data_IF_925909498935
#
_entry.id   IF_925909498935
#
_cell.length_a   1.000
_cell.length_b   1.000
_cell.length_c   1.000
_cell.angle_alpha   90.00
_cell.angle_beta   90.00
_cell.angle_gamma   90.00
#
_symmetry.space_group_name_H-M   'P 1'
#
loop_
_entity.id
_entity.type
_entity.pdbx_description
1 polymer ?
#
# COMPACT_ATOMS: atom_id res chain seq x y z
N UNK A 1 -28.62 47.84 44.82
CA UNK A 1 -28.74 46.26 44.98
C UNK A 1 -28.07 45.77 43.37
N UNK A 2 -26.85 45.18 42.89
CA UNK A 2 -25.99 44.04 43.05
C UNK A 2 -27.02 44.10 41.96
N UNK A 3 -26.17 42.84 40.26
CA UNK A 3 -25.42 42.23 40.38
C UNK A 3 -24.92 42.64 38.71
N UNK A 4 -23.32 42.95 38.42
CA UNK A 4 -22.49 42.30 37.81
C UNK A 4 -22.73 40.81 36.84
N UNK A 5 -22.54 41.27 35.63
CA UNK A 5 -21.32 39.78 34.48
C UNK A 5 -22.30 38.72 34.50
N UNK A 6 -22.46 38.38 33.04
CA UNK A 6 -21.39 37.28 32.51
C UNK A 6 -21.75 36.80 30.94
N UNK A 7 -20.51 36.78 30.38
CA UNK A 7 -19.98 36.75 28.87
C UNK A 7 -20.99 35.69 28.98
N UNK A 8 -21.28 35.63 27.39
CA UNK A 8 -21.73 33.89 26.53
C UNK A 8 -21.18 34.40 25.39
N UNK A 9 -20.02 33.76 25.27
CA UNK A 9 -18.92 33.74 24.28
C UNK A 9 -19.92 32.85 22.92
N UNK A 10 -20.43 33.56 21.82
CA UNK A 10 -20.54 33.10 20.49
C UNK A 10 -19.46 32.17 20.09
N UNK A 11 -18.78 31.30 20.13
CA UNK A 11 -18.51 30.45 19.09
C UNK A 11 -18.81 30.11 18.26
N UNK A 12 -18.60 30.85 17.27
CA UNK A 12 -19.66 30.59 15.86
C UNK A 12 -18.68 29.48 15.10
N UNK A 13 -18.72 28.40 15.05
CA UNK A 13 -18.06 27.51 13.69
C UNK A 13 -17.19 28.14 12.65
N UNK A 14 -15.65 28.29 13.16
CA UNK A 14 -14.96 28.26 12.19
C UNK A 14 -14.91 26.62 11.66
N UNK A 15 -15.46 25.78 11.20
CA UNK A 15 -15.10 24.81 10.50
C UNK A 15 -14.99 25.20 9.02
N UNK A 16 -13.41 25.50 8.91
CA UNK A 16 -12.82 25.69 7.85
C UNK A 16 -12.85 24.01 7.15
N UNK A 17 -13.49 23.48 6.47
CA UNK A 17 -13.47 22.00 5.92
C UNK A 17 -12.53 22.59 4.40
N UNK A 18 -11.05 22.47 4.26
CA UNK A 18 -10.43 23.35 3.18
C UNK A 18 -10.52 21.04 2.97
N UNK A 19 -11.50 20.97 1.60
CA UNK A 19 -10.89 19.76 1.10
C UNK A 19 -9.95 20.50 -0.40
N UNK A 20 -8.87 20.20 0.53
CA UNK A 20 -7.78 20.50 -0.78
C UNK A 20 -7.66 19.58 -2.07
N UNK A 21 -8.36 20.00 -3.00
CA UNK A 21 -8.31 19.28 -4.32
C UNK A 21 -7.87 20.02 -5.53
N UNK A 22 -7.16 21.27 -5.21
CA UNK A 22 -6.86 21.70 -6.35
C UNK A 22 -5.35 23.13 -6.05
N UNK A 23 -4.59 22.26 -5.12
CA UNK A 23 -3.57 23.12 -5.03
C UNK A 23 -2.56 23.38 -6.34
N UNK A 24 -2.45 23.10 -7.44
CA UNK A 24 -1.95 23.35 -8.55
C UNK A 24 -2.96 24.06 -9.74
N UNK A 25 -3.82 24.70 -9.21
CA UNK A 25 -4.84 25.85 -10.29
C UNK A 25 -5.68 26.46 -10.16
N UNK A 26 -5.58 28.30 -10.12
CA UNK A 26 -6.04 29.31 -9.04
C UNK A 26 -5.60 29.20 -7.49
N UNK A 27 -4.89 30.60 -7.40
CA UNK A 27 -4.78 30.42 -5.72
C UNK A 27 -5.55 31.88 -5.45
N UNK A 28 -6.60 31.67 -4.83
CA UNK A 28 -7.31 32.72 -4.02
C UNK A 28 -6.59 32.97 -3.24
N UNK A 29 -6.30 34.51 -2.45
CA UNK A 29 -5.78 35.46 -2.01
C UNK A 29 -5.21 34.99 -0.71
N UNK A 30 -5.88 33.65 -0.20
CA UNK A 30 -5.50 33.28 1.57
C UNK A 30 -4.50 32.35 1.01
N UNK A 31 -3.75 32.04 -0.03
CA UNK A 31 -3.10 30.54 0.40
C UNK A 31 -1.44 31.14 0.34
N UNK A 32 -0.42 30.65 1.30
CA UNK A 32 0.36 30.67 1.43
C UNK A 32 1.65 30.78 0.49
N UNK A 33 2.16 31.41 -0.39
CA UNK A 33 2.89 31.10 -1.73
C UNK A 33 4.13 29.96 -1.29
N UNK A 34 4.68 29.05 -2.26
CA UNK A 34 5.28 27.81 -2.27
C UNK A 34 7.02 28.13 -1.40
N UNK A 35 6.88 29.59 -1.58
CA UNK A 35 8.28 29.73 -1.01
C UNK A 35 8.18 30.34 0.38
N UNK A 36 6.97 31.21 0.59
CA UNK A 36 7.04 31.13 2.38
C UNK A 36 6.54 29.93 3.49
N UNK A 37 5.56 28.56 2.15
CA UNK A 37 5.68 27.69 3.15
C UNK A 37 6.60 26.75 3.30
N UNK A 38 8.18 27.02 2.72
CA UNK A 38 9.21 26.72 2.71
C UNK A 38 10.17 27.32 3.62
N UNK A 39 9.74 28.38 3.91
CA UNK A 39 10.74 29.03 4.98
C UNK A 39 10.41 28.53 6.69
N UNK A 40 10.18 27.68 6.99
CA UNK A 40 9.93 27.13 8.29
C UNK A 40 10.13 25.44 8.50
N UNK A 41 10.40 24.83 9.40
CA UNK A 41 10.29 23.50 10.14
C UNK A 41 8.97 23.09 9.62
N UNK A 42 8.16 24.07 10.25
CA UNK A 42 5.98 23.50 10.09
C UNK A 42 5.91 23.12 8.50
N UNK A 43 6.28 24.26 7.70
CA UNK A 43 5.60 24.30 6.40
C UNK A 43 6.29 23.23 5.73
N UNK A 44 7.57 22.41 6.12
CA UNK A 44 7.69 21.13 5.49
C UNK A 44 7.18 19.79 5.99
N UNK A 45 6.78 20.40 7.55
CA UNK A 45 5.79 18.98 7.87
C UNK A 45 4.77 18.73 7.51
N UNK A 46 3.47 20.37 7.20
CA UNK A 46 2.58 20.47 6.74
C UNK A 46 2.52 20.16 5.08
N UNK A 47 3.85 20.51 4.09
CA UNK A 47 3.91 19.74 3.03
C UNK A 47 3.96 18.10 3.17
N UNK A 48 4.62 17.53 3.55
CA UNK A 48 4.73 16.11 3.88
C UNK A 48 3.37 15.24 4.36
N UNK A 49 2.45 16.01 5.30
CA UNK A 49 0.66 15.63 5.75
C UNK A 49 0.33 15.60 4.50
N UNK A 50 0.48 17.05 3.53
CA UNK A 50 -0.44 17.15 2.15
C UNK A 50 -0.04 16.03 0.76
N UNK A 51 1.45 15.29 1.16
CA UNK A 51 1.68 14.25 0.23
C UNK A 51 0.77 12.78 0.64
N UNK A 52 1.67 12.90 2.02
CA UNK A 52 0.10 11.58 2.50
C UNK A 52 -1.19 11.70 2.16
N UNK A 53 -1.64 12.86 2.48
CA UNK A 53 -3.59 13.39 2.29
C UNK A 53 -3.08 12.98 0.80
N UNK A 54 -2.51 13.60 -0.39
CA UNK A 54 -2.77 12.67 -1.87
C UNK A 54 -2.45 11.53 -2.00
N UNK A 55 -1.82 10.51 -1.23
CA UNK A 55 -1.45 9.60 -1.28
C UNK A 55 -2.68 8.33 -0.87
N UNK A 56 -3.34 9.51 -0.07
CA UNK A 56 -4.58 8.31 -0.10
C UNK A 56 -6.06 8.05 -1.00
N UNK A 57 -5.73 8.90 -1.95
CA UNK A 57 -6.73 8.79 -3.27
C UNK A 57 -6.81 7.54 -3.69
N UNK A 58 -5.68 7.12 -3.98
CA UNK A 58 -5.35 5.70 -4.28
C UNK A 58 -4.95 4.63 -3.23
N UNK A 59 -5.10 4.91 -1.75
CA UNK A 59 -5.14 3.66 -0.60
C UNK A 59 -5.92 3.90 0.72
N UNK A 60 -6.87 4.97 0.44
CA UNK A 60 -7.92 4.15 1.22
C UNK A 60 -8.76 3.06 1.01
N UNK A 61 -9.62 2.62 2.11
CA UNK A 61 -10.60 1.85 1.94
C UNK A 61 -11.17 1.17 0.95
N UNK A 62 -11.56 2.82 0.18
CA UNK A 62 -11.56 2.36 -1.41
C UNK A 62 -11.01 3.11 -2.66
N UNK A 63 -10.03 2.87 -1.99
CA UNK A 63 -8.91 3.05 -2.90
C UNK A 63 -8.45 2.47 -3.70
N UNK A 64 -7.93 2.84 -5.08
CA UNK A 64 -7.79 2.05 -6.24
C UNK A 64 -6.61 1.04 -6.10
N UNK A 65 -5.69 1.35 -5.31
CA UNK A 65 -4.50 0.55 -5.05
C UNK A 65 -4.16 -0.35 -3.65
N UNK A 66 -5.59 0.09 -3.15
CA UNK A 66 -5.97 -1.07 -1.73
C UNK A 66 -7.16 -1.86 -1.91
N UNK A 67 -8.46 -1.35 -1.62
CA UNK A 67 -9.35 -2.43 -2.29
C UNK A 67 -9.99 -2.43 -3.21
N UNK A 68 -9.86 -1.67 -4.18
CA UNK A 68 -10.65 -1.77 -5.68
C UNK A 68 -10.25 -2.00 -6.64
N UNK A 69 -9.29 -1.29 -7.68
CA UNK A 69 -9.09 -1.68 -8.63
C UNK A 69 -7.99 -2.79 -8.78
N UNK A 70 -7.02 -2.66 -8.10
CA UNK A 70 -6.10 -3.59 -8.08
C UNK A 70 -6.59 -5.27 -7.56
N UNK A 71 -7.58 -5.15 -5.99
CA UNK A 71 -8.31 -6.02 -5.95
C UNK A 71 -8.81 -6.71 -7.16
N UNK A 72 -9.63 -6.14 -8.01
CA UNK A 72 -10.39 -6.50 -9.07
C UNK A 72 -9.49 -7.23 -10.14
N UNK A 73 -8.25 -6.78 -10.44
CA UNK A 73 -7.53 -7.18 -11.20
C UNK A 73 -6.63 -8.71 -10.28
N UNK A 74 -6.65 -8.21 -9.21
CA UNK A 74 -6.72 -9.90 -8.27
C UNK A 74 -8.29 -10.92 -8.10
N UNK A 75 -8.69 -10.36 -8.60
CA UNK A 75 -10.68 -11.81 -8.99
C UNK A 75 -10.77 -11.61 -7.60
N UNK A 76 -10.25 -10.89 -6.31
CA UNK A 76 -10.84 -11.29 -5.00
C UNK A 76 -12.72 -10.27 -4.85
N UNK A 77 -12.86 -9.72 -5.32
CA UNK A 77 -14.18 -9.89 -5.65
C UNK A 77 -15.43 -9.76 -6.10
N UNK A 78 -16.74 -10.26 -6.15
CA UNK A 78 -17.63 -10.76 -6.77
C UNK A 78 -17.80 -9.32 -7.45
N UNK A 79 -18.80 -9.65 -8.49
CA UNK A 79 -18.27 -8.43 -9.67
C UNK A 79 -19.85 -8.96 -10.53
N UNK A 80 -20.48 -8.19 -10.42
CA UNK A 80 -22.09 -7.89 -11.46
C UNK A 80 -21.89 -8.14 -12.79
N UNK A 81 -22.30 -9.17 -13.09
CA UNK A 81 -22.03 -8.76 -15.35
C UNK A 81 -22.69 -8.13 -15.95
N UNK A 82 -21.42 -7.02 -16.83
CA UNK A 82 -21.46 -5.97 -17.83
C UNK A 82 -21.33 -4.99 -16.64
N UNK A 83 -20.59 -5.12 -15.32
CA UNK A 83 -19.92 -3.64 -15.12
C UNK A 83 -18.50 -3.62 -15.37
N UNK A 84 -18.29 -2.13 -15.48
CA UNK A 84 -16.75 -2.04 -14.66
C UNK A 84 -15.49 -2.97 -14.30
N UNK A 85 -16.21 -3.27 -13.13
CA UNK A 85 -15.51 -4.54 -12.14
C UNK A 85 -15.24 -5.59 -12.88
N UNK A 86 -16.45 -6.01 -13.69
CA UNK A 86 -15.97 -7.26 -14.42
C UNK A 86 -15.01 -7.04 -15.39
N UNK A 87 -15.16 -5.96 -15.97
CA UNK A 87 -14.10 -6.01 -17.14
C UNK A 87 -12.85 -5.43 -16.51
N UNK A 88 -12.81 -4.94 -15.38
CA UNK A 88 -11.61 -4.67 -14.35
C UNK A 88 -10.96 -6.55 -14.39
N UNK A 89 -11.51 -7.07 -13.44
CA UNK A 89 -11.69 -9.00 -13.31
C UNK A 89 -10.85 -9.61 -14.22
N UNK A 90 -11.46 -9.31 -15.54
CA UNK A 90 -11.62 -9.78 -17.02
C UNK A 90 -10.37 -9.45 -17.71
N UNK A 91 -9.50 -8.50 -17.06
CA UNK A 91 -8.17 -7.49 -17.90
C UNK A 91 -8.83 -6.54 -19.19
N UNK A 92 -9.92 -6.52 -19.51
CA UNK A 92 -10.30 -5.94 -20.79
C UNK A 92 -9.77 -4.43 -20.78
N UNK A 93 -8.67 -4.35 -20.87
CA UNK A 93 -8.07 -3.17 -20.51
C UNK A 93 -8.88 -1.69 -21.96
N UNK A 94 -8.80 -2.42 -23.04
CA UNK A 94 -9.77 -1.45 -23.80
C UNK A 94 -10.95 -0.61 -23.35
N UNK A 95 -11.64 -1.22 -22.40
CA UNK A 95 -12.73 -0.23 -21.92
C UNK A 95 -12.30 0.05 -20.47
N UNK A 96 -11.03 -0.07 -20.01
CA UNK A 96 -10.74 0.41 -18.50
C UNK A 96 -9.97 2.15 -18.95
N UNK A 97 -9.35 2.83 -19.94
CA UNK A 97 -8.43 3.83 -19.90
C UNK A 97 -9.05 5.01 -18.90
N UNK A 98 -10.16 5.06 -18.33
CA UNK A 98 -10.57 6.53 -17.55
C UNK A 98 -10.33 5.69 -16.18
N UNK A 99 -9.87 4.21 -15.65
CA UNK A 99 -9.61 3.90 -14.82
C UNK A 99 -8.05 3.81 -14.47
N UNK A 100 -7.64 3.20 -15.41
CA UNK A 100 -6.17 3.14 -15.95
C UNK A 100 -5.51 4.45 -15.62
N UNK A 101 -6.17 5.65 -16.74
CA UNK A 101 -5.49 7.23 -16.54
C UNK A 101 -5.48 7.63 -14.79
N UNK A 102 -6.87 7.38 -14.05
CA UNK A 102 -7.06 8.21 -13.03
C UNK A 102 -5.74 7.12 -11.60
N UNK A 103 -5.91 6.16 -11.84
CA UNK A 103 -4.83 5.61 -11.36
C UNK A 103 -3.61 5.84 -11.43
N UNK A 104 -2.63 6.17 -12.61
CA UNK A 104 -1.62 6.04 -13.20
C UNK A 104 -1.58 8.01 -12.78
N UNK A 105 -2.06 9.07 -12.82
CA UNK A 105 -2.43 10.09 -12.77
C UNK A 105 -2.30 10.52 -11.12
N UNK A 106 -2.94 9.68 -10.64
CA UNK A 106 -3.13 9.77 -9.02
C UNK A 106 -1.75 9.62 -8.11
N UNK A 107 -1.08 8.72 -8.81
CA UNK A 107 0.24 8.67 -7.93
C UNK A 107 1.54 9.74 -8.64
N UNK A 108 1.49 10.26 -9.86
CA UNK A 108 2.28 11.55 -10.02
C UNK A 108 2.24 12.49 -9.53
N UNK A 109 0.63 12.79 -8.65
CA UNK A 109 0.82 13.95 -8.08
C UNK A 109 1.72 14.26 -6.48
N UNK A 110 1.31 12.99 -5.49
CA UNK A 110 2.27 13.16 -4.49
C UNK A 110 3.93 13.26 -4.62
N UNK A 111 4.35 12.54 -5.89
CA UNK A 111 5.20 12.43 -6.62
C UNK A 111 6.37 14.16 -6.94
N UNK A 112 5.12 14.49 -7.56
CA UNK A 112 5.35 16.19 -7.63
C UNK A 112 5.83 17.02 -6.67
N UNK A 113 5.26 16.66 -5.66
CA UNK A 113 5.25 17.47 -3.85
C UNK A 113 6.21 16.87 -3.69
N UNK A 114 6.67 15.60 -3.50
CA UNK A 114 7.99 15.12 -3.10
C UNK A 114 9.49 16.15 -3.49
N UNK A 115 9.05 15.71 -4.74
CA UNK A 115 10.20 16.61 -5.96
C UNK A 115 10.45 18.06 -5.47
N UNK A 116 9.24 18.74 -5.37
CA UNK A 116 9.48 19.76 -4.98
C UNK A 116 10.20 20.13 -3.43
N UNK A 117 9.35 19.46 -2.08
CA UNK A 117 9.86 19.19 -1.02
C UNK A 117 11.27 19.20 -0.86
N UNK A 118 12.34 17.72 -1.94
CA UNK A 118 13.37 18.04 -1.72
C UNK A 118 14.28 18.89 -2.68
N UNK A 119 13.74 19.50 -3.85
CA UNK A 119 14.69 21.13 -3.79
C UNK A 119 14.80 22.10 -3.11
N UNK A 120 13.48 22.40 -1.88
CA UNK A 120 13.53 23.78 -1.50
C UNK A 120 14.45 22.64 -0.12
N UNK A 121 14.70 21.70 0.36
CA UNK A 121 15.28 21.23 1.03
C UNK A 121 16.77 21.20 1.03
N UNK A 122 17.13 21.02 -0.35
CA UNK A 122 19.04 21.81 -0.25
C UNK A 122 19.12 22.87 -0.56
N UNK A 123 18.03 24.01 -0.28
CA UNK A 123 18.46 25.30 -0.25
C UNK A 123 17.87 26.16 0.93
N UNK A 124 17.55 25.06 1.77
CA UNK A 124 17.27 25.95 3.22
C UNK A 124 18.26 25.80 3.94
N UNK A 125 18.64 26.71 4.94
CA UNK A 125 19.45 26.69 5.88
C UNK A 125 19.45 26.83 7.90
N UNK A 126 17.98 26.79 7.97
CA UNK A 126 17.55 26.67 9.23
C UNK A 126 17.18 25.60 9.44
N UNK A 127 17.02 24.62 8.76
CA UNK A 127 17.09 23.11 9.84
C UNK A 127 17.93 22.94 10.11
N UNK A 128 18.02 22.29 11.53
CA UNK A 128 18.82 21.16 12.31
C UNK A 128 19.44 20.17 11.15
N UNK A 129 20.57 19.54 11.31
CA UNK A 129 20.53 18.67 10.78
C UNK A 129 20.26 17.26 10.71
N UNK A 130 19.69 17.08 11.84
CA UNK A 130 18.95 16.10 12.29
C UNK A 130 17.50 15.85 11.36
N UNK A 131 16.70 17.23 11.41
CA UNK A 131 15.59 17.10 10.80
C UNK A 131 15.54 17.25 9.64
N UNK A 132 16.19 18.01 8.68
CA UNK A 132 16.98 17.89 7.26
C UNK A 132 17.11 16.61 6.88
N UNK A 133 17.85 15.61 7.43
CA UNK A 133 18.31 14.45 7.31
C UNK A 133 16.49 13.67 7.21
N UNK A 134 16.03 13.49 8.62
CA UNK A 134 14.68 12.78 8.70
C UNK A 134 13.34 13.31 8.20
N UNK A 135 13.70 14.74 7.40
CA UNK A 135 12.54 14.94 6.42
C UNK A 135 12.78 14.56 5.28
N UNK A 136 14.23 14.57 4.65
CA UNK A 136 14.84 13.75 3.09
C UNK A 136 14.40 12.61 3.09
N UNK A 137 14.67 11.73 4.22
CA UNK A 137 14.70 10.50 3.78
C UNK A 137 13.27 9.65 3.82
N UNK A 138 12.90 10.68 4.67
CA UNK A 138 10.96 10.21 4.71
C UNK A 138 10.69 10.44 2.52
N UNK A 139 11.13 12.05 2.38
CA UNK A 139 11.00 11.97 0.80
C UNK A 139 11.14 11.18 0.07
N UNK A 140 12.63 10.91 -0.02
CA UNK A 140 12.85 9.72 -0.55
C UNK A 140 12.23 8.77 -0.93
N UNK A 141 12.39 7.82 0.72
CA UNK A 141 11.40 6.90 0.85
C UNK A 141 10.09 6.38 0.42
N UNK A 142 9.03 7.45 0.46
CA UNK A 142 7.81 7.86 -0.31
C UNK A 142 7.88 8.10 -1.46
N UNK A 143 8.69 8.64 -2.02
CA UNK A 143 8.99 8.89 -4.34
C UNK A 143 9.55 7.48 -4.73
N UNK A 144 10.24 7.03 -4.13
CA UNK A 144 10.82 5.49 -4.23
C UNK A 144 9.77 4.54 -4.04
N UNK A 145 8.91 4.27 -3.45
CA UNK A 145 7.35 3.44 -2.94
C UNK A 145 6.52 3.94 -4.03
N UNK A 146 6.13 5.04 -4.32
CA UNK A 146 5.39 5.58 -5.56
C UNK A 146 5.28 4.87 -6.97
N UNK A 147 6.94 5.47 -6.95
CA UNK A 147 7.45 4.73 -8.07
C UNK A 147 7.50 2.95 -8.50
N UNK A 148 8.01 2.26 -7.30
CA UNK A 148 7.33 1.21 -7.39
C UNK A 148 6.48 0.78 -7.62
N UNK A 149 5.09 1.63 -7.19
CA UNK A 149 3.80 0.74 -7.45
C UNK A 149 3.72 0.96 -8.71
N UNK A 150 4.20 2.15 -9.77
CA UNK A 150 4.21 2.78 -10.94
C UNK A 150 4.64 1.38 -11.64
N UNK A 151 5.98 1.12 -11.36
CA UNK A 151 6.90 0.14 -11.96
C UNK A 151 6.01 -1.51 -12.35
N UNK A 152 5.80 -1.69 -11.01
CA UNK A 152 5.02 -2.99 -10.88
C UNK A 152 3.53 -3.26 -11.86
N UNK A 153 3.10 -2.36 -11.70
CA UNK A 153 1.55 -1.86 -12.66
C UNK A 153 1.91 -1.96 -13.95
N UNK A 154 2.47 -1.07 -14.81
CA UNK A 154 2.86 -0.87 -16.26
C UNK A 154 4.37 -1.10 -16.89
N UNK A 155 5.31 -1.68 -15.73
CA UNK A 155 6.58 -2.43 -16.22
C UNK A 155 6.13 -3.71 -16.34
N UNK A 156 7.46 -4.34 -16.81
CA UNK A 156 7.34 -5.66 -17.24
C UNK A 156 6.70 -6.93 -16.08
N UNK A 157 6.74 -7.82 -16.19
CA UNK A 157 6.80 -9.13 -14.73
C UNK A 157 8.71 -9.33 -14.94
N UNK A 158 9.24 -9.11 -13.56
CA UNK A 158 10.40 -9.00 -13.51
C UNK A 158 11.50 -9.87 -14.27
N UNK A 159 10.86 -11.58 -14.23
CA UNK A 159 11.30 -12.28 -14.43
C UNK A 159 11.48 -12.61 -16.04
N UNK A 160 10.71 -11.36 -17.24
CA UNK A 160 10.77 -11.57 -18.27
C UNK A 160 11.27 -10.00 -18.43
N UNK A 161 11.60 -9.21 -18.39
CA UNK A 161 12.23 -7.86 -18.44
C UNK A 161 12.91 -7.91 -19.81
N UNK A 162 12.24 -7.35 -20.74
CA UNK A 162 13.01 -6.73 -22.48
C UNK A 162 13.97 -5.49 -21.94
N UNK A 163 15.48 -5.72 -21.82
CA UNK A 163 16.67 -4.79 -21.80
C UNK A 163 16.44 -3.96 -23.09
N UNK A 164 16.01 -3.91 -24.02
CA UNK A 164 15.97 -3.02 -24.87
C UNK A 164 14.77 -2.28 -24.98
N UNK A 165 13.53 -2.17 -24.12
CA UNK A 165 12.27 -1.55 -24.17
C UNK A 165 12.53 -0.41 -22.80
N UNK A 166 12.40 0.82 -23.02
CA UNK A 166 11.67 1.56 -22.19
C UNK A 166 10.41 1.28 -21.82
N UNK A 167 10.25 1.56 -20.74
CA UNK A 167 9.01 1.44 -19.61
C UNK A 167 8.40 2.88 -19.13
N UNK A 168 9.01 3.52 -17.88
CA UNK A 168 8.07 4.37 -17.28
C UNK A 168 9.66 5.58 -17.05
N UNK A 169 9.29 6.87 -16.58
CA UNK A 169 10.37 7.89 -16.42
C UNK A 169 10.40 7.69 -14.75
N UNK A 170 11.41 7.76 -14.32
CA UNK A 170 11.56 7.85 -12.81
C UNK A 170 11.48 9.39 -12.68
N UNK A 171 11.14 10.10 -11.84
CA UNK A 171 10.51 11.77 -12.38
C UNK A 171 11.54 11.90 -10.62
N UNK A 172 12.38 12.64 -10.72
CA UNK A 172 12.81 13.38 -9.53
C UNK A 172 13.10 14.82 -9.92
N UNK A 173 12.45 15.82 -10.59
CA UNK A 173 12.37 16.94 -10.77
C UNK A 173 11.26 17.69 -11.14
N UNK A 174 10.77 18.71 -10.42
CA UNK A 174 9.37 19.52 -10.95
C UNK A 174 10.04 20.04 -12.27
N UNK A 175 9.24 19.78 -13.01
CA UNK A 175 9.54 20.72 -14.35
C UNK A 175 8.46 20.85 -15.46
N UNK A 176 8.61 21.82 -16.43
CA UNK A 176 7.46 21.66 -17.52
C UNK A 176 8.01 20.47 -18.48
N UNK A 177 9.15 20.18 -18.63
CA UNK A 177 9.98 19.36 -19.67
C UNK A 177 9.43 18.15 -19.41
N UNK A 178 8.89 17.55 -20.91
CA UNK A 178 9.11 15.97 -20.30
C UNK A 178 9.94 14.73 -19.86
N UNK A 179 9.73 14.23 -19.22
CA UNK A 179 10.27 13.01 -18.38
C UNK A 179 10.09 12.23 -19.39
N UNK A 180 11.73 11.61 -19.86
CA UNK A 180 11.42 10.51 -20.67
C UNK A 180 11.67 9.14 -20.03
N UNK A 181 10.92 8.20 -20.65
CA UNK A 181 11.13 6.41 -20.53
C UNK A 181 12.58 6.07 -20.36
N UNK A 182 12.58 5.49 -19.18
CA UNK A 182 13.64 4.94 -19.51
C UNK A 182 13.69 3.09 -19.25
N UNK A 183 14.88 2.52 -19.24
CA UNK A 183 14.75 1.30 -19.32
C UNK A 183 14.87 0.43 -17.61
N UNK A 184 14.57 -0.98 -17.53
CA UNK A 184 13.76 -0.93 -16.44
C UNK A 184 14.79 -1.54 -15.36
N UNK A 185 16.14 -1.89 -15.92
CA UNK A 185 16.94 -1.76 -15.01
C UNK A 185 17.83 -0.60 -14.10
N UNK A 186 17.70 0.73 -15.00
CA UNK A 186 18.17 1.97 -15.04
C UNK A 186 16.71 2.90 -13.91
N UNK A 187 15.56 2.27 -14.29
CA UNK A 187 14.48 2.41 -13.39
C UNK A 187 15.02 1.98 -11.90
N UNK A 188 15.23 0.83 -11.54
CA UNK A 188 14.99 0.31 -10.88
C UNK A 188 16.17 0.33 -9.73
N UNK A 189 16.85 1.25 -10.22
CA UNK A 189 19.02 1.43 -9.89
C UNK A 189 18.22 2.86 -9.15
N UNK A 190 17.45 3.71 -9.76
CA UNK A 190 17.24 5.08 -9.22
C UNK A 190 16.33 4.60 -8.08
N UNK A 191 15.18 3.61 -7.88
CA UNK A 191 14.38 3.57 -7.22
C UNK A 191 15.30 3.22 -5.73
N UNK A 192 16.30 2.16 -6.01
CA UNK A 192 17.21 1.30 -4.82
C UNK A 192 18.49 2.51 -4.37
N UNK A 193 18.34 3.42 -5.26
CA UNK A 193 19.45 4.66 -4.58
C UNK A 193 18.57 5.84 -3.86
N UNK A 194 17.37 5.92 -4.05
CA UNK A 194 16.09 6.37 -3.28
C UNK A 194 16.10 5.69 -1.46
N UNK A 195 15.49 4.51 -1.84
CA UNK A 195 15.02 3.86 -0.32
C UNK A 195 16.89 3.50 -0.04
N UNK A 196 17.36 3.13 -0.06
CA UNK A 196 18.98 3.24 0.48
C UNK A 196 19.97 4.29 1.05
N UNK A 197 19.72 5.25 0.51
CA UNK A 197 19.83 6.82 0.84
C UNK A 197 18.71 6.92 2.47
N UNK A 198 17.35 6.80 2.08
CA UNK A 198 16.54 6.58 3.11
C UNK A 198 16.89 5.87 4.47
N UNK A 199 17.41 4.58 4.22
CA UNK A 199 17.48 4.04 5.25
C UNK A 199 18.65 4.05 5.54
N UNK A 200 20.03 4.27 5.02
CA UNK A 200 21.30 4.99 5.70
C UNK A 200 20.92 6.22 6.86
N UNK A 201 20.07 6.83 6.16
CA UNK A 201 19.83 7.97 7.56
C UNK A 201 18.62 7.59 8.71
N UNK A 202 17.62 6.77 8.30
CA UNK A 202 16.84 6.30 9.23
C UNK A 202 17.55 5.13 10.54
N UNK A 203 18.66 4.26 10.08
CA UNK A 203 19.51 3.57 10.88
C UNK A 203 20.27 4.44 11.70
N UNK A 204 20.54 6.06 11.36
CA UNK A 204 21.61 6.54 12.30
C UNK A 204 20.37 7.17 13.17
N UNK A 205 19.07 7.42 12.92
CA UNK A 205 18.21 8.52 13.56
C UNK A 205 16.76 7.70 13.40
N UNK A 206 17.16 6.67 14.46
CA UNK A 206 15.44 5.44 14.37
C UNK A 206 14.65 5.96 14.93
N UNK A 207 12.96 6.47 13.91
CA UNK A 207 12.10 6.68 14.81
C UNK A 207 10.99 5.84 14.00
N UNK A 208 10.42 5.54 15.17
CA UNK A 208 8.84 4.76 15.43
C UNK A 208 7.65 5.44 15.07
N UNK A 209 7.89 5.42 13.92
CA UNK A 209 6.53 6.06 13.62
C UNK A 209 5.67 5.02 13.07
N UNK A 210 4.50 4.94 13.63
CA UNK A 210 3.39 4.37 12.87
C UNK A 210 2.56 4.91 12.34
N UNK A 211 1.86 4.54 11.46
CA UNK A 211 1.40 5.18 9.78
C UNK A 211 1.74 6.21 9.73
N UNK A 212 3.16 6.02 9.64
CA UNK A 212 3.93 7.20 8.66
C UNK A 212 5.13 6.41 8.55
N UNK A 213 5.99 6.78 7.51
CA UNK A 213 7.26 5.99 6.95
C UNK A 213 8.42 6.36 7.95
N UNK A 214 8.57 5.50 8.21
CA UNK A 214 9.72 5.52 9.38
C UNK A 214 11.04 4.46 8.74
N UNK A 215 11.96 4.06 10.26
CA UNK A 215 12.94 2.28 9.60
C UNK A 215 12.40 1.73 8.96
N UNK A 216 11.42 1.18 10.07
CA UNK A 216 10.82 -0.41 9.87
C UNK A 216 10.04 -0.37 8.61
N UNK A 217 9.31 0.84 8.07
CA UNK A 217 8.74 0.70 6.82
C UNK A 217 9.82 0.45 5.47
N UNK A 218 10.85 1.58 5.94
CA UNK A 218 11.84 1.36 4.80
C UNK A 218 12.46 -0.11 4.97
N UNK A 219 12.79 -0.81 5.97
CA UNK A 219 13.60 -2.08 5.87
C UNK A 219 12.34 -2.98 5.21
N UNK A 220 10.98 -3.18 5.88
CA UNK A 220 10.12 -3.88 5.10
C UNK A 220 9.52 -3.41 3.69
N UNK A 221 9.69 -2.16 3.28
CA UNK A 221 10.00 -1.89 1.47
C UNK A 221 10.98 -2.40 1.03
N UNK A 222 11.99 -2.29 1.24
CA UNK A 222 13.32 -3.24 0.83
C UNK A 222 13.30 -4.44 1.08
N UNK A 223 12.83 -5.53 1.70
CA UNK A 223 12.57 -6.89 1.85
C UNK A 223 11.85 -6.86 0.85
N UNK A 224 10.13 -6.60 0.13
CA UNK A 224 9.36 -6.39 -0.82
C UNK A 224 10.28 -5.81 -2.08
N UNK A 225 11.27 -4.41 -2.48
CA UNK A 225 11.82 -4.98 -3.31
C UNK A 225 12.84 -5.80 -3.78
N UNK A 226 13.46 -6.17 -3.02
CA UNK A 226 14.40 -6.69 -3.42
C UNK A 226 13.82 -8.64 -3.57
N UNK A 227 12.89 -8.53 -3.12
CA UNK A 227 11.88 -9.99 -3.17
C UNK A 227 11.71 -9.89 -4.80
N UNK A 228 11.06 -8.82 -5.14
CA UNK A 228 10.75 -8.29 -6.57
C UNK A 228 11.31 -8.64 -7.62
N UNK A 229 12.76 -7.94 -7.35
CA UNK A 229 14.03 -8.37 -8.07
C UNK A 229 14.66 -9.63 -8.16
N UNK A 230 13.68 -10.48 -7.30
CA UNK A 230 14.26 -11.85 -7.23
C UNK A 230 15.83 -12.15 -6.38
N UNK A 231 16.42 -10.91 -5.41
CA UNK A 231 17.42 -11.08 -4.69
C UNK A 231 17.11 -11.53 -3.04
N UNK A 232 16.78 -12.94 -3.90
CA UNK A 232 16.12 -13.63 -2.25
C UNK A 232 17.11 -13.29 -0.85
N UNK A 233 18.43 -13.26 -1.22
CA UNK A 233 19.66 -13.25 -0.24
C UNK A 233 18.90 -11.48 0.63
N UNK A 234 19.42 -10.34 0.05
CA UNK A 234 18.98 -9.16 0.64
C UNK A 234 17.87 -9.62 1.19
N UNK A 235 16.48 -9.49 0.42
CA UNK A 235 14.96 -9.98 0.91
C UNK A 235 14.94 -10.40 2.26
N UNK A 236 15.52 -11.46 2.39
CA UNK A 236 15.50 -12.60 3.89
C UNK A 236 16.31 -11.52 4.68
N UNK A 237 17.58 -11.35 4.62
CA UNK A 237 18.22 -9.88 5.21
C UNK A 237 17.03 -9.03 5.84
N UNK A 238 16.52 -8.31 5.64
CA UNK A 238 15.89 -7.18 5.51
C UNK A 238 14.94 -7.56 6.55
N UNK A 239 13.69 -8.93 6.22
CA UNK A 239 13.29 -9.61 7.13
C UNK A 239 13.66 -10.13 7.87
N UNK A 240 14.59 -10.47 8.54
CA UNK A 240 15.59 -11.24 9.41
C UNK A 240 15.32 -10.26 10.14
N UNK A 241 16.33 -8.90 10.13
CA UNK A 241 16.07 -7.79 10.80
C UNK A 241 15.03 -7.33 11.24
N UNK A 242 13.59 -7.36 10.55
CA UNK A 242 12.76 -7.08 11.44
C UNK A 242 12.12 -8.11 11.97
N UNK A 243 12.64 -9.13 12.06
CA UNK A 243 11.89 -10.34 12.94
C UNK A 243 12.46 -10.43 14.22
N UNK A 244 13.67 -11.04 13.94
CA UNK A 244 14.78 -10.30 15.07
C UNK A 244 14.26 -9.37 16.09
N UNK A 245 14.40 -7.92 15.88
CA UNK A 245 13.61 -7.21 16.76
C UNK A 245 12.22 -7.29 17.33
N UNK A 246 11.46 -8.08 16.40
CA UNK A 246 9.97 -8.40 17.30
C UNK A 246 10.26 -9.34 18.17
N UNK A 247 11.02 -10.40 18.30
CA UNK A 247 11.39 -11.26 19.08
C UNK A 247 11.97 -10.83 20.64
N UNK A 248 13.21 -9.57 20.37
CA UNK A 248 13.83 -8.54 21.29
C UNK A 248 12.87 -8.23 21.73
N UNK A 249 11.95 -7.27 21.10
CA UNK A 249 11.34 -5.92 21.90
C UNK A 249 10.61 -6.28 22.64
N UNK A 250 10.87 -6.11 24.53
CA UNK A 250 10.10 -5.98 25.35
C UNK A 250 8.56 -5.30 24.93
N UNK A 251 8.38 -4.14 24.41
CA UNK A 251 7.36 -3.74 24.01
C UNK A 251 6.19 -3.97 23.17
N UNK A 252 6.47 -4.88 22.55
CA UNK A 252 5.44 -5.62 21.26
C UNK A 252 5.59 -4.56 20.41
N UNK A 253 6.29 -4.17 20.17
CA UNK A 253 5.73 -2.70 19.34
C UNK A 253 5.07 -2.98 17.78
N UNK A 254 5.37 -3.96 17.53
CA UNK A 254 4.99 -5.09 16.72
C UNK A 254 4.93 -6.36 16.56
N UNK A 255 3.85 -6.93 16.33
CA UNK A 255 3.11 -8.63 16.77
C UNK A 255 1.93 -8.91 15.81
N UNK A 256 2.49 -10.46 15.57
CA UNK A 256 1.04 -10.97 14.51
C UNK A 256 -0.55 -10.68 15.48
N UNK A 257 -1.31 -10.15 14.65
CA UNK A 257 -2.50 -10.45 15.06
C UNK A 257 -3.29 -11.73 15.05
N UNK A 258 -4.05 -11.98 16.48
CA UNK A 258 -4.82 -13.43 16.57
C UNK A 258 -5.81 -12.95 17.32
N UNK A 259 -6.99 -14.09 17.43
CA UNK A 259 -8.25 -13.91 17.63
C UNK A 259 -8.20 -12.95 19.01
N UNK A 260 -7.65 -12.75 19.97
CA UNK A 260 -7.47 -11.74 20.68
C UNK A 260 -7.58 -10.37 20.41
N UNK A 261 -7.19 -9.82 19.65
CA UNK A 261 -7.57 -8.63 18.70
C UNK A 261 -9.07 -8.62 18.12
N UNK A 262 -9.30 -9.43 17.59
CA UNK A 262 -10.76 -9.33 16.80
C UNK A 262 -11.71 -9.36 18.05
N UNK A 263 -11.44 -10.05 19.35
CA UNK A 263 -12.40 -9.90 20.14
C UNK A 263 -12.82 -8.40 21.05
N UNK A 264 -11.28 -7.46 20.71
CA UNK A 264 -11.56 -6.07 21.16
C UNK A 264 -11.58 -5.00 19.87
N UNK A 265 -11.79 -5.49 18.80
CA UNK A 265 -12.50 -4.69 16.99
C UNK A 265 -10.90 -4.28 16.71
N UNK A 266 -9.97 -5.26 16.96
CA UNK A 266 -9.13 -4.79 16.07
C UNK A 266 -9.19 -5.62 14.79
N UNK A 267 -9.63 -5.40 13.98
CA UNK A 267 -9.80 -5.88 12.98
C UNK A 267 -8.73 -5.65 11.93
N UNK A 268 -7.87 -4.86 12.23
CA UNK A 268 -6.45 -4.54 10.98
C UNK A 268 -5.26 -4.98 11.53
N UNK A 269 -5.61 -5.24 12.99
CA UNK A 269 -4.04 -5.76 13.61
C UNK A 269 -3.14 -4.76 13.28
N UNK A 270 -3.01 -3.76 13.92
CA UNK A 270 -2.87 -2.47 13.60
C UNK A 270 -1.60 -2.54 14.41
N UNK A 271 -0.71 -3.40 15.74
CA UNK A 271 0.47 -3.98 16.10
C UNK A 271 1.34 -4.53 14.74
N UNK A 272 0.89 -4.97 13.16
CA UNK A 272 1.47 -5.70 12.34
C UNK A 272 1.96 -4.49 11.20
N UNK A 273 1.71 -3.24 11.95
CA UNK A 273 2.09 -2.41 10.50
C UNK A 273 2.98 -1.82 10.59
N UNK A 274 3.99 -2.08 9.47
CA UNK A 274 5.21 -1.84 9.79
C UNK A 274 5.45 -0.30 8.89
N UNK A 275 4.13 -0.05 8.08
CA UNK A 275 3.88 1.12 7.46
C UNK A 275 2.69 1.20 6.75
N UNK A 276 1.73 2.28 7.14
CA UNK A 276 0.25 2.33 6.89
C UNK A 276 -0.20 3.68 6.64
N UNK A 277 -0.86 3.67 5.56
CA UNK A 277 -1.85 5.68 5.50
C UNK A 277 -2.82 5.53 6.19
N UNK A 278 -2.83 6.74 7.39
CA UNK A 278 -3.86 7.01 7.87
C UNK A 278 -5.10 7.57 6.92
N UNK A 279 -6.31 7.01 7.76
CA UNK A 279 -7.87 6.94 7.10
C UNK A 279 -8.55 7.52 8.30
N UNK A 280 -9.74 8.22 7.58
CA UNK A 280 -10.42 8.83 8.15
C UNK A 280 -11.76 7.89 7.76
N UNK A 281 -12.13 6.55 8.35
CA UNK A 281 -13.66 5.86 8.04
C UNK A 281 -15.38 6.59 8.26
N UNK A 282 -15.53 7.63 9.15
CA UNK A 282 -16.27 8.04 9.63
C UNK A 282 -16.98 8.94 8.51
N UNK A 283 -16.36 9.50 7.33
CA UNK A 283 -17.13 10.22 6.16
C UNK A 283 -17.21 9.04 5.31
N UNK A 284 -16.63 7.93 5.19
CA UNK A 284 -16.99 7.79 3.83
C UNK A 284 -16.73 6.11 3.92
N UNK A 285 -18.32 5.65 4.14
CA UNK A 285 -18.93 4.45 3.89
C UNK A 285 -17.67 3.53 2.90
N UNK A 286 -17.19 2.08 3.63
CA UNK A 286 -17.09 1.15 2.72
C UNK A 286 -17.63 0.68 1.44
N UNK A 287 -17.31 0.86 0.34
CA UNK A 287 -17.89 0.74 -1.07
C UNK A 287 -18.69 -0.64 -1.15
N UNK A 288 -19.54 -0.44 -1.60
CA UNK A 288 -21.26 -1.22 -1.12
C UNK A 288 -21.03 -2.18 -2.00
N UNK A 289 -19.81 -2.50 -3.22
CA UNK A 289 -20.02 -3.13 -4.62
C UNK A 289 -18.58 -4.19 -4.27
N UNK A 290 -18.13 -3.82 -3.07
CA UNK A 290 -16.53 -4.56 -2.56
C UNK A 290 -17.33 -5.70 -1.16
N UNK A 291 -17.71 -6.65 -1.92
CA UNK A 291 -17.81 -8.16 -0.92
C UNK A 291 -17.41 -9.30 -1.80
N UNK A 292 -17.81 -10.51 -1.00
CA UNK A 292 -17.61 -11.90 -1.46
C UNK A 292 -19.34 -12.45 -0.85
N UNK A 293 -18.98 -13.70 -1.06
CA UNK A 293 -20.24 -14.61 -1.08
C UNK A 293 -20.20 -15.42 -0.15
N UNK A 294 -20.76 -16.04 0.64
CA UNK A 294 -20.34 -17.17 2.04
C UNK A 294 -19.78 -18.74 1.62
N UNK A 295 -20.19 -19.23 0.10
CA UNK A 295 -19.47 -20.15 -0.02
C UNK A 295 -18.14 -19.96 -0.58
N UNK A 296 -17.55 -18.81 -1.44
CA UNK A 296 -16.33 -18.56 -1.79
C UNK A 296 -15.49 -18.41 -0.71
N UNK A 297 -16.14 -17.94 0.62
CA UNK A 297 -15.47 -17.45 2.28
C UNK A 297 -14.77 -18.77 2.19
N UNK A 298 -15.68 -19.53 2.27
CA UNK A 298 -16.11 -21.21 2.95
C UNK A 298 -15.11 -21.81 2.12
N UNK A 299 -14.73 -21.77 0.67
CA UNK A 299 -13.67 -22.64 -0.28
C UNK A 299 -12.67 -21.83 0.14
N UNK A 300 -12.66 -20.73 0.33
CA UNK A 300 -11.36 -20.37 0.51
C UNK A 300 -10.39 -20.42 1.76
N UNK A 301 -11.04 -20.23 2.60
CA UNK A 301 -10.80 -20.57 4.12
C UNK A 301 -10.68 -22.16 4.58
N UNK A 302 -11.05 -23.05 3.64
CA UNK A 302 -11.11 -24.40 3.59
C UNK A 302 -12.15 -24.93 4.77
N UNK A 303 -13.08 -24.27 4.61
CA UNK A 303 -14.75 -24.12 5.73
C UNK A 303 -14.71 -26.01 6.93
N UNK A 304 -13.91 -25.98 7.38
CA UNK A 304 -14.11 -27.35 8.61
C UNK A 304 -12.92 -26.58 9.95
N UNK A 305 -11.97 -25.69 9.39
CA UNK A 305 -11.21 -24.84 10.41
C UNK A 305 -10.94 -23.97 11.03
N UNK A 306 -10.51 -23.37 12.10
CA UNK A 306 -10.52 -22.52 13.01
C UNK A 306 -9.77 -21.36 12.72
N UNK A 307 -9.69 -21.20 11.54
CA UNK A 307 -8.83 -20.12 10.80
C UNK A 307 -9.69 -18.93 11.18
N UNK A 308 -9.00 -18.03 11.87
CA UNK A 308 -9.71 -16.59 12.53
C UNK A 308 -10.08 -15.54 11.44
N UNK A 309 -9.40 -15.59 10.28
CA UNK A 309 -9.55 -14.57 8.98
C UNK A 309 -11.28 -14.80 8.94
N UNK A 310 -12.04 -15.93 8.72
CA UNK A 310 -13.14 -15.97 8.60
C UNK A 310 -14.24 -15.10 9.62
N UNK A 311 -13.49 -14.43 11.33
CA UNK A 311 -14.36 -13.48 11.77
C UNK A 311 -13.97 -12.46 11.71
N UNK A 312 -13.25 -11.98 10.88
CA UNK A 312 -13.00 -10.79 9.86
C UNK A 312 -14.21 -10.56 8.44
N UNK A 313 -15.37 -11.18 8.59
CA UNK A 313 -16.26 -10.88 7.57
C UNK A 313 -17.57 -10.64 8.24
N UNK A 314 -18.31 -9.31 8.55
CA UNK A 314 -19.76 -9.71 8.53
C UNK A 314 -20.77 -9.69 7.48
N UNK A 315 -22.42 -10.14 8.40
CA UNK A 315 -23.54 -10.30 6.98
C UNK A 315 -23.57 -9.08 6.51
N UNK A 316 -23.67 -9.02 5.60
CA UNK A 316 -24.73 -7.64 4.47
C UNK A 316 -25.59 -8.15 3.50
N UNK A 317 -27.20 -7.53 4.16
CA UNK A 317 -28.11 -7.66 3.65
C UNK A 317 -28.09 -6.70 2.41
N UNK A 318 -27.84 -7.63 0.88
CA UNK A 318 -27.47 -6.57 -0.64
C UNK A 318 -28.59 -7.15 -1.23
N UNK A 319 -29.95 -5.68 -1.41
CA UNK A 319 -31.54 -6.11 -2.70
C UNK A 319 -30.71 -6.93 -3.29
N UNK A 320 -31.63 -8.05 -3.64
CA UNK A 320 -31.40 -8.99 -5.09
C UNK A 320 -30.30 -9.80 -4.98
N UNK A 321 -29.46 -10.33 -4.14
CA UNK A 321 -28.89 -11.77 -3.26
C UNK A 321 -29.93 -12.50 -2.69
N UNK A 322 -29.95 -13.71 -2.67
CA UNK A 322 -30.51 -14.72 -2.11
C UNK A 322 -29.88 -15.09 -1.29
N UNK A 323 -28.11 -15.27 -0.78
CA UNK A 323 -27.74 -14.94 0.35
C UNK A 323 -27.12 -13.54 1.02
N UNK A 324 -27.07 -13.26 2.40
CA UNK A 324 -26.39 -12.32 2.39
C UNK A 324 -25.07 -12.18 1.81
N UNK A 325 -24.15 -11.12 1.21
CA UNK A 325 -22.86 -11.05 1.08
C UNK A 325 -22.37 -10.55 2.17
N UNK A 326 -20.84 -10.62 1.83
CA UNK A 326 -20.14 -10.35 3.21
C UNK A 326 -19.18 -9.46 2.87
N UNK A 327 -18.63 -8.49 3.79
CA UNK A 327 -18.10 -7.56 3.53
C UNK A 327 -16.99 -7.70 4.61
N UNK A 328 -15.77 -6.91 4.34
CA UNK A 328 -14.65 -7.25 5.85
C UNK A 328 -14.60 -6.46 6.61
N UNK A 329 -15.00 -7.04 7.95
CA UNK A 329 -14.63 -5.55 9.06
C UNK A 329 -13.55 -5.21 9.32
N UNK A 330 -12.36 -5.11 8.17
CA UNK A 330 -11.19 -4.42 8.73
C UNK A 330 -11.45 -2.94 7.98
N UNK A 331 -12.51 -2.75 7.16
CA UNK A 331 -12.60 -1.05 6.61
C UNK A 331 -14.08 -0.54 7.44
N UNK A 332 -14.34 -1.48 8.90
CA UNK A 332 -14.93 -0.77 9.82
C UNK A 332 -14.85 -0.17 10.92
N UNK A 333 -15.02 0.98 11.84
CA UNK A 333 -14.57 1.87 13.07
C UNK A 333 -14.87 2.86 13.05
N UNK A 334 -14.06 3.40 13.60
CA UNK A 334 -13.49 4.79 13.83
C UNK A 334 -12.29 5.07 12.88
N UNK A 335 -11.19 6.15 13.07
CA UNK A 335 -9.94 6.28 12.90
C UNK A 335 -9.47 5.17 12.68
N UNK A 336 -8.19 5.27 11.61
CA UNK A 336 -7.26 4.21 11.81
C UNK A 336 -6.08 4.54 10.76
N UNK A 337 -5.71 3.00 10.48
CA UNK A 337 -4.90 3.15 9.19
C UNK A 337 -5.39 2.08 8.25
N UNK A 338 -4.87 2.24 6.88
CA UNK A 338 -4.58 1.15 6.28
C UNK A 338 -3.31 0.22 6.17
N UNK A 339 -2.95 -0.72 6.39
CA UNK A 339 -1.59 -1.31 6.00
C UNK A 339 -0.87 -1.15 4.53
N UNK A 340 0.17 -0.55 4.29
CA UNK A 340 0.92 -0.67 3.06
C UNK A 340 1.81 -1.65 2.61
N UNK A 341 2.78 -1.63 4.06
CA UNK A 341 3.51 -3.27 4.69
C UNK A 341 2.96 -3.82 5.92
N UNK A 342 2.82 -5.11 6.03
CA UNK A 342 2.87 -5.33 7.48
C UNK A 342 3.84 -6.77 7.82
N UNK A 343 3.83 -7.10 8.90
CA UNK A 343 4.33 -8.07 9.80
C UNK A 343 3.80 -9.47 9.31
N UNK A 344 3.10 -9.83 8.83
CA UNK A 344 2.26 -11.02 8.20
C UNK A 344 3.29 -11.26 6.91
N UNK A 345 3.08 -10.28 6.11
CA UNK A 345 3.73 -10.12 4.93
C UNK A 345 5.73 -10.44 5.04
N UNK A 346 6.24 -10.16 5.82
CA UNK A 346 7.23 -10.31 6.31
C UNK A 346 7.46 -11.62 7.00
N UNK A 347 6.42 -12.26 7.55
CA UNK A 347 6.91 -13.79 7.96
C UNK A 347 6.58 -14.42 6.27
N UNK A 348 5.58 -14.21 5.55
CA UNK A 348 5.76 -15.08 4.40
C UNK A 348 7.12 -14.73 3.41
N UNK A 349 7.66 -13.74 3.74
CA UNK A 349 8.42 -13.27 2.63
C UNK A 349 9.51 -13.68 3.12
N UNK A 350 10.20 -14.18 4.53
CA UNK A 350 11.29 -14.90 5.11
C UNK A 350 10.54 -16.52 4.58
N UNK A 351 9.59 -16.79 4.99
CA UNK A 351 9.46 -18.23 4.50
C UNK A 351 10.18 -18.21 3.24
N UNK A 352 9.88 -17.40 1.71
CA UNK A 352 9.70 -17.49 0.98
C UNK A 352 11.25 -17.54 0.30
N UNK A 353 12.03 -16.92 1.13
CA UNK A 353 13.93 -16.47 0.69
C UNK A 353 14.34 -17.92 1.94
N UNK A 354 13.65 -18.05 2.47
CA UNK A 354 14.39 -19.02 3.58
C UNK A 354 14.79 -20.59 3.10
N UNK A 355 15.40 -21.24 4.04
CA UNK A 355 15.68 -23.04 3.64
C UNK A 355 14.42 -23.37 4.10
N UNK A 356 13.83 -24.47 4.25
CA UNK A 356 12.62 -25.13 4.79
C UNK A 356 12.68 -25.26 6.39
N UNK A 357 14.24 -25.33 6.61
CA UNK A 357 13.56 -25.30 8.48
C UNK A 357 13.29 -23.95 8.97
N UNK A 358 13.65 -22.42 8.35
CA UNK A 358 13.19 -21.17 8.47
C UNK A 358 12.17 -21.13 8.04
N UNK A 359 11.45 -21.75 6.96
CA UNK A 359 9.70 -21.52 6.71
C UNK A 359 9.32 -22.35 7.61
N UNK A 360 9.62 -23.51 7.77
CA UNK A 360 8.88 -24.30 8.75
C UNK A 360 8.38 -23.63 10.16
N UNK A 361 9.76 -23.13 11.00
CA UNK A 361 9.44 -22.28 12.44
C UNK A 361 8.84 -21.26 12.20
N UNK A 362 8.60 -20.16 10.90
CA UNK A 362 7.70 -18.80 11.01
C UNK A 362 6.68 -19.60 10.32
N UNK A 363 6.07 -20.87 9.86
CA UNK A 363 4.94 -20.91 9.35
C UNK A 363 4.17 -22.14 10.54
N UNK A 364 5.14 -22.64 11.74
CA UNK A 364 3.98 -22.80 13.04
C UNK A 364 3.77 -21.43 13.34
N UNK A 365 4.68 -20.48 13.69
CA UNK A 365 3.77 -18.94 14.19
C UNK A 365 3.00 -18.77 14.12
N UNK A 366 2.97 -18.48 12.37
CA UNK A 366 2.12 -17.61 11.73
C UNK A 366 1.09 -18.51 11.85
N UNK A 367 1.05 -19.86 11.81
CA UNK A 367 -0.09 -20.35 11.46
C UNK A 367 -1.03 -20.77 12.60
N UNK A 368 -0.29 -20.65 13.92
CA UNK A 368 -0.93 -20.29 15.68
C UNK A 368 -1.70 -19.26 15.54
N UNK A 369 -0.60 -17.96 15.12
CA UNK A 369 -1.49 -16.48 15.14
C UNK A 369 -2.89 -16.28 14.32
N UNK A 370 -3.14 -17.38 13.42
CA UNK A 370 -4.43 -17.20 12.29
C UNK A 370 -5.29 -18.52 13.14
N UNK A 371 -5.24 -19.54 14.20
CA UNK A 371 -5.71 -20.47 14.52
C UNK A 371 -5.86 -21.63 13.30
N UNK A 372 -5.09 -21.29 12.32
CA UNK A 372 -4.62 -22.55 11.69
C UNK A 372 -3.92 -23.85 12.19
N UNK A 373 -4.39 -25.33 11.50
CA UNK A 373 -3.40 -26.12 11.98
C UNK A 373 -1.93 -25.99 11.36
N UNK A 374 -0.88 -26.20 12.16
CA UNK A 374 0.30 -26.28 11.84
C UNK A 374 0.43 -27.66 10.90
N UNK A 375 1.08 -27.41 9.30
CA UNK A 375 1.58 -28.63 8.56
C UNK A 375 3.05 -28.54 8.43
N UNK A 376 3.86 -29.27 8.59
CA UNK A 376 5.33 -29.51 8.53
C UNK A 376 5.63 -29.46 6.38
N UNK A 377 6.44 -28.55 6.66
CA UNK A 377 6.79 -28.19 5.11
C UNK A 377 8.05 -29.33 4.58
N UNK A 378 7.73 -29.48 3.62
CA UNK A 378 9.05 -31.03 3.73
C UNK A 378 9.70 -30.57 2.31
N UNK A 379 8.82 -30.04 1.32
CA UNK A 379 9.48 -29.50 0.11
C UNK A 379 8.73 -28.34 -0.46
N UNK A 380 9.85 -27.77 -1.66
CA UNK A 380 9.69 -26.12 -2.17
C UNK A 380 8.26 -26.13 -2.94
N UNK A 381 7.98 -27.11 -3.71
CA UNK A 381 6.53 -27.00 -4.00
C UNK A 381 5.28 -26.93 -2.99
N UNK A 382 5.52 -27.26 -1.92
CA UNK A 382 4.59 -27.48 -0.82
C UNK A 382 4.23 -26.31 -0.24
N UNK A 383 5.40 -25.50 0.17
CA UNK A 383 5.80 -24.15 0.39
C UNK A 383 4.99 -23.13 -0.54
N UNK A 384 5.46 -23.51 -1.62
CA UNK A 384 4.97 -22.53 -2.81
C UNK A 384 3.12 -22.64 -2.88
N UNK A 385 2.69 -24.09 -2.37
CA UNK A 385 1.19 -23.61 -2.25
C UNK A 385 0.38 -23.52 -1.09
N UNK A 386 1.51 -23.21 -0.06
CA UNK A 386 1.31 -22.89 1.70
C UNK A 386 1.37 -20.97 0.64
N UNK A 387 2.49 -20.84 0.56
CA UNK A 387 2.23 -19.22 0.60
C UNK A 387 1.19 -18.64 -0.54
N UNK A 388 1.23 -19.26 -1.40
CA UNK A 388 -0.13 -19.14 -2.57
C UNK A 388 -1.36 -19.04 -1.87
N UNK A 389 -1.54 -19.85 -1.18
CA UNK A 389 -3.27 -19.85 -0.02
C UNK A 389 -3.10 -19.05 1.05
N UNK A 390 -1.55 -18.52 1.81
CA UNK A 390 -1.70 -17.64 2.63
C UNK A 390 -2.13 -16.28 1.99
N UNK A 391 -1.13 -15.87 0.98
CA UNK A 391 -1.29 -14.62 0.08
C UNK A 391 -2.52 -14.38 -0.15
N UNK A 392 -3.69 -15.46 -0.81
CA UNK A 392 -4.86 -15.34 -1.11
C UNK A 392 -5.74 -14.90 0.26
N UNK A 393 -5.93 -15.50 1.77
CA UNK A 393 -6.48 -15.34 2.53
C UNK A 393 -6.23 -14.08 3.25
N UNK A 394 -4.73 -13.63 3.14
CA UNK A 394 -4.69 -12.98 4.45
C UNK A 394 -4.56 -11.33 3.81
N UNK A 395 -4.24 -11.05 2.33
CA UNK A 395 -4.66 -9.68 1.86
C UNK A 395 -5.25 -9.38 1.58
N UNK A 396 -6.42 -9.96 1.61
CA UNK A 396 -8.16 -9.50 0.83
C UNK A 396 -8.15 -8.37 1.26
N UNK A 397 -8.57 -7.31 -0.21
CA UNK A 397 -8.69 -5.74 0.46
C UNK A 397 -7.49 -4.78 0.44
N UNK A 398 -6.33 -5.21 0.68
CA UNK A 398 -5.17 -4.99 0.89
C UNK A 398 -4.31 -4.55 -0.43
N UNK A 399 -4.81 -4.53 -1.57
CA UNK A 399 -3.96 -4.66 -2.57
C UNK A 399 -2.36 -5.19 -2.65
N UNK A 400 -2.43 -6.46 -2.09
CA UNK A 400 -1.15 -7.20 -2.43
C UNK A 400 -1.15 -8.12 -3.44
N UNK A 401 -2.16 -8.60 -3.59
CA UNK A 401 -2.51 -9.75 -4.41
C UNK A 401 -2.25 -9.93 -5.83
N UNK A 402 -2.35 -9.10 -6.34
CA UNK A 402 -2.57 -9.04 -7.92
C UNK A 402 -0.69 -9.41 -8.28
N UNK A 403 0.12 -8.33 -7.38
CA UNK A 403 1.75 -7.96 -7.91
C UNK A 403 2.27 -9.85 -7.08
N UNK A 404 1.55 -10.32 -6.61
CA UNK A 404 1.64 -11.63 -5.90
C UNK A 404 2.05 -12.74 -7.30
N UNK A 405 0.88 -12.73 -7.58
CA UNK A 405 0.79 -13.19 -8.85
C UNK A 405 1.00 -12.95 -10.14
N UNK A 406 1.67 -11.69 -10.49
CA UNK A 406 2.62 -10.99 -11.44
C UNK A 406 4.21 -11.73 -11.08
N UNK A 407 4.59 -10.93 -9.63
CA UNK A 407 5.91 -11.49 -9.67
C UNK A 407 6.07 -13.30 -9.99
N UNK A 408 4.83 -14.10 -9.74
CA UNK A 408 5.49 -15.56 -9.89
C UNK A 408 4.72 -15.91 -11.33
N UNK A 409 4.31 -14.99 -12.58
CA UNK A 409 3.95 -15.39 -13.51
C UNK A 409 3.06 -16.33 -13.48
N UNK A 410 1.89 -16.14 -13.10
CA UNK A 410 0.68 -17.16 -12.31
C UNK A 410 -0.24 -16.98 -13.72
N UNK A 411 -0.23 -17.83 -14.67
CA UNK A 411 -1.29 -18.53 -15.72
C UNK A 411 -2.09 -18.64 -15.45
N UNK A 412 -3.09 -18.78 -14.36
CA UNK A 412 -4.51 -18.70 -14.19
C UNK A 412 -4.85 -18.35 -12.45
N UNK A 413 -5.59 -17.03 -13.06
CA UNK A 413 -5.90 -15.84 -11.51
C UNK A 413 -7.26 -16.70 -11.41
N UNK A 414 -6.99 -17.30 -9.99
CA UNK A 414 -8.50 -17.74 -9.65
C UNK A 414 -9.41 -17.18 -10.16
N UNK A 415 -10.80 -17.34 -10.03
CA UNK A 415 -12.09 -16.78 -10.53
C UNK A 415 -11.98 -15.76 -11.72
N UNK A 416 -11.21 -16.44 -12.76
CA UNK A 416 -11.12 -15.68 -13.96
C UNK A 416 -10.79 -16.78 -14.86
N UNK A 417 -11.81 -16.87 -15.71
CA UNK A 417 -11.97 -17.95 -16.85
C UNK A 417 -10.92 -17.81 -17.99
N UNK A 418 -10.27 -16.68 -17.96
CA UNK A 418 -9.49 -16.57 -19.11
C UNK A 418 -7.75 -16.80 -18.24
N UNK A 419 -6.84 -17.25 -19.52
CA UNK A 419 -5.44 -17.96 -19.29
C UNK A 419 -4.95 -15.84 -19.17
N UNK A 420 -4.36 -16.64 -18.28
CA UNK A 420 -3.37 -14.94 -17.80
C UNK A 420 -1.85 -15.14 -18.78
N UNK A 421 -1.77 -13.74 -19.64
CA UNK A 421 -0.51 -13.64 -20.31
C UNK A 421 -0.29 -12.49 -19.70
N UNK A 422 1.05 -11.97 -20.34
CA UNK A 422 1.97 -10.23 -20.49
C UNK A 422 0.90 -9.61 -20.06
N UNK A 423 0.24 -9.69 -20.71
CA UNK A 423 -0.85 -8.39 -21.32
C UNK A 423 -2.43 -8.47 -20.51
N UNK A 424 -2.20 -9.51 -19.45
CA UNK A 424 -3.18 -9.60 -18.16
C UNK A 424 -2.27 -8.40 -17.14
N UNK A 425 -0.84 -8.71 -16.90
CA UNK A 425 -0.67 -8.09 -16.15
C UNK A 425 0.63 -7.03 -16.05
N UNK A 426 0.75 -6.61 -17.01
CA UNK A 426 1.34 -5.03 -17.46
C UNK A 426 -0.32 -4.23 -18.11
N UNK A 427 0.03 -3.41 -17.18
CA UNK A 427 -1.42 -2.41 -17.89
C UNK A 427 -0.62 -1.51 -19.14
N UNK A 428 -1.60 -1.17 -19.72
CA UNK A 428 -1.44 0.18 -20.74
C UNK A 428 -1.20 1.03 -20.26
N UNK A 429 -0.19 2.04 -20.85
CA UNK A 429 -0.38 3.47 -20.56
C UNK A 429 -1.33 4.26 -21.09
N UNK A 430 -2.07 5.08 -20.22
CA UNK A 430 -2.99 5.65 -20.69
C UNK A 430 -2.86 6.86 -22.04
N UNK A 431 -3.96 6.76 -22.34
CA UNK A 431 -3.61 7.13 -24.24
C UNK A 431 -3.26 8.49 -24.40
N UNK A 432 -3.35 9.16 -23.09
CA UNK A 432 -2.93 10.71 -23.00
C UNK A 432 -1.66 10.60 -22.83
N UNK A 433 -0.67 9.76 -21.97
CA UNK A 433 0.97 9.53 -22.30
C UNK A 433 1.13 9.20 -23.65
N UNK A 434 0.52 8.45 -24.44
CA UNK A 434 1.05 7.83 -26.05
C UNK A 434 0.90 8.45 -26.85
N UNK A 435 -0.08 9.70 -26.94
CA UNK A 435 -0.49 10.53 -27.58
C UNK A 435 0.73 11.84 -27.74
N UNK A 436 0.83 12.13 -26.30
CA UNK A 436 2.38 12.71 -25.85
C UNK A 436 3.68 12.03 -26.31
N UNK A 437 3.69 10.58 -26.01
CA UNK A 437 5.31 10.22 -26.29
C UNK A 437 5.38 9.94 -28.15
N UNK A 438 4.66 9.73 -28.99
CA UNK A 438 4.80 9.81 -30.25
C UNK A 438 4.99 8.30 -30.16
#
# INVERSE_FOLDING_TARGET
>A
MKKIFLYIIAISNFLVSCSVNDWLTVQPEDTLSKDEMFESKQGFYDALFGVYTLTRDNYDHNGRLMSEFIEHLAAQWEVTSGTINESIKFHEYSLLDGQISSTFGAQYKPIANLNLMLEYLETQDFLSDEDYKLIKAECLGLRAWLHFDLIRLWGPIPSKVNTTKKYLPYVTVLGYERNLAIGYNEYMQLLQSDINEAEQIFNNYPTHKTFRLGKWGVLALQSRINLWLGNKEAALGYANTILDFVKTDSDETFKLGALDNIGIEDYRFNREHLFGIHVDFETTLFNNQLYNNTAYLNELYEYSGSDIRLELWEDRKVTGLAEPAKNPLKYTGQEGSVPIIRLSEIYLIAMECGDLTKANELYEEFAESRGIGFVEITSISQLNEILLKEYRKEFIGEGVLFYYYKRNDVSRIPRNPEVCNDDCYVLPLPRKEIDVNG
#
